data_IF_994334224120
#
_entry.id   IF_994334224120
#
_cell.length_a   1.000
_cell.length_b   1.000
_cell.length_c   1.000
_cell.angle_alpha   90.00
_cell.angle_beta   90.00
_cell.angle_gamma   90.00
#
_symmetry.space_group_name_H-M   'P 1'
#
loop_
_entity.id
_entity.type
_entity.pdbx_description
1 polymer ?
#
# COMPACT_ATOMS: atom_id res chain seq x y z
N UNK A 1 6.44 11.44 -2.83
CA UNK A 1 6.01 11.39 -1.49
C UNK A 1 6.98 11.64 -0.68
N UNK A 2 7.15 12.08 0.72
CA UNK A 2 7.90 12.00 1.79
C UNK A 2 7.55 11.01 2.68
N UNK A 3 8.36 9.89 3.38
CA UNK A 3 7.45 9.14 4.18
C UNK A 3 7.20 10.34 5.52
N UNK A 4 7.92 11.37 6.32
CA UNK A 4 7.25 12.05 6.99
C UNK A 4 5.77 12.65 6.88
N UNK A 5 5.95 13.04 5.73
CA UNK A 5 4.47 13.82 5.48
C UNK A 5 3.56 12.50 5.13
N UNK A 6 4.02 11.33 4.66
CA UNK A 6 2.84 10.15 4.49
C UNK A 6 2.32 9.76 5.82
N UNK A 7 3.58 8.99 7.03
CA UNK A 7 3.42 9.04 8.39
C UNK A 7 2.46 10.72 9.39
N UNK A 8 2.94 11.61 8.42
CA UNK A 8 2.11 12.93 9.14
C UNK A 8 0.97 12.93 8.90
N UNK A 9 0.45 12.65 7.31
CA UNK A 9 -1.09 12.31 7.16
C UNK A 9 -1.62 10.88 7.51
N UNK A 10 -1.04 9.84 7.57
CA UNK A 10 -1.47 9.00 8.24
C UNK A 10 -2.29 9.02 9.71
N UNK A 11 -1.25 9.54 10.74
CA UNK A 11 -1.52 10.69 12.24
C UNK A 11 -2.91 10.89 11.96
N UNK A 12 -2.80 11.82 11.31
CA UNK A 12 -3.72 12.96 11.16
C UNK A 12 -5.05 12.54 11.02
N UNK A 13 -5.04 11.18 10.03
CA UNK A 13 -6.29 10.40 9.97
C UNK A 13 -6.43 9.37 10.24
N UNK A 14 -5.82 9.14 11.65
CA UNK A 14 -5.78 8.11 12.57
C UNK A 14 -5.67 6.76 11.32
N UNK A 15 -5.07 6.51 10.88
CA UNK A 15 -4.27 5.46 10.00
C UNK A 15 -3.27 4.77 10.82
N UNK A 16 -3.64 3.53 10.96
CA UNK A 16 -2.71 3.05 11.71
C UNK A 16 -2.87 1.05 10.86
N UNK A 17 -1.34 0.79 10.28
CA UNK A 17 -1.56 -0.93 9.95
C UNK A 17 -0.77 -1.50 10.23
N UNK A 18 -0.11 -0.97 11.95
CA UNK A 18 0.40 -1.87 12.78
C UNK A 18 -0.71 -2.61 14.44
N UNK A 19 -1.76 -1.67 14.17
CA UNK A 19 -2.50 -1.81 15.41
C UNK A 19 -3.90 -2.29 14.72
N UNK A 20 -4.63 -3.16 15.74
CA UNK A 20 -6.10 -3.68 15.55
C UNK A 20 -6.16 -5.09 14.70
N UNK A 21 -7.86 -5.11 14.40
CA UNK A 21 -7.56 -6.80 13.55
C UNK A 21 -6.65 -6.11 11.94
N UNK A 22 -6.88 -7.53 11.56
CA UNK A 22 -5.97 -7.59 10.21
C UNK A 22 -6.58 -6.67 8.87
N UNK A 23 -8.43 -6.22 9.02
CA UNK A 23 -9.49 -5.95 8.22
C UNK A 23 -8.93 -4.43 7.88
N UNK A 24 -9.00 -3.84 9.32
CA UNK A 24 -8.87 -2.83 9.70
C UNK A 24 -7.70 -1.77 9.13
N UNK A 25 -6.34 -3.21 9.46
CA UNK A 25 -4.94 -2.50 8.88
C UNK A 25 -4.98 -2.42 7.64
N UNK A 26 -5.47 -3.43 7.21
CA UNK A 26 -5.69 -3.54 5.58
C UNK A 26 -6.40 -2.66 4.64
N UNK A 27 -7.28 -2.09 5.36
CA UNK A 27 -8.61 -0.96 5.09
C UNK A 27 -7.57 0.74 5.18
N UNK A 28 -6.92 0.60 6.34
CA UNK A 28 -5.89 1.68 7.06
C UNK A 28 -4.53 2.18 5.68
N UNK A 29 -4.30 0.73 5.44
CA UNK A 29 -3.01 0.38 4.24
C UNK A 29 -3.59 0.91 3.18
N UNK A 30 -4.81 0.52 1.92
CA UNK A 30 -5.74 0.97 1.12
C UNK A 30 -5.67 2.45 1.17
N UNK A 31 -6.13 3.26 2.44
CA UNK A 31 -5.96 4.77 2.50
C UNK A 31 -4.74 5.25 2.20
N UNK A 32 -3.48 4.72 3.13
CA UNK A 32 -2.64 5.11 2.68
C UNK A 32 -1.93 4.77 1.71
N UNK A 33 -2.36 3.94 0.75
CA UNK A 33 -1.67 4.03 -0.59
C UNK A 33 -2.33 4.68 -1.89
N UNK A 34 -3.54 5.25 -1.15
CA UNK A 34 -4.37 6.54 -1.84
C UNK A 34 -3.84 7.66 -1.53
N UNK A 35 -3.01 7.49 -0.30
CA UNK A 35 -2.39 9.32 -0.36
C UNK A 35 -0.96 9.20 -0.90
N UNK A 36 -0.55 7.98 -0.75
CA UNK A 36 0.88 8.28 -1.34
C UNK A 36 1.35 7.99 -2.50
N UNK A 37 -0.15 7.17 -3.36
CA UNK A 37 0.15 7.86 -5.23
C UNK A 37 -1.66 7.65 -4.81
N UNK A 38 -1.84 9.02 -5.41
CA UNK A 38 -3.30 9.23 -5.23
C UNK A 38 -3.51 8.85 -6.90
N UNK A 39 -4.95 8.38 -6.77
CA UNK A 39 -5.11 7.41 -7.82
C UNK A 39 -5.70 8.64 -8.65
N UNK A 40 -5.40 8.45 -10.28
CA UNK A 40 -5.56 9.59 -11.31
C UNK A 40 -7.24 8.79 -12.20
N UNK A 41 -7.48 7.56 -11.75
CA UNK A 41 -8.41 6.98 -12.41
C UNK A 41 -9.30 6.56 -11.99
N UNK A 42 -10.60 6.00 -12.21
CA UNK A 42 -11.44 4.70 -11.37
C UNK A 42 -10.69 3.15 -11.26
N UNK A 43 -9.87 3.05 -12.15
CA UNK A 43 -9.28 1.85 -12.68
C UNK A 43 -7.89 1.47 -11.50
N UNK A 44 -7.58 3.01 -11.35
CA UNK A 44 -6.10 2.99 -9.97
C UNK A 44 -6.91 2.61 -8.69
N UNK A 45 -8.15 3.26 -8.44
CA UNK A 45 -8.72 2.92 -7.27
C UNK A 45 -9.03 1.31 -7.13
N UNK A 46 -9.37 0.83 -7.98
CA UNK A 46 -9.94 -0.70 -7.86
C UNK A 46 -8.48 -1.76 -8.09
N UNK A 47 -7.45 -0.85 -8.70
CA UNK A 47 -5.92 -1.98 -8.36
C UNK A 47 -5.76 -1.28 -6.64
N UNK A 48 -5.90 -0.47 -6.31
CA UNK A 48 -5.46 -0.60 -4.61
C UNK A 48 -6.02 -1.58 -3.80
N UNK A 49 -7.27 -1.36 -3.92
CA UNK A 49 -8.68 -1.92 -3.29
C UNK A 49 -8.26 -3.65 -3.76
N UNK A 50 -7.88 -3.94 -5.28
CA UNK A 50 -7.47 -5.68 -5.42
C UNK A 50 -6.04 -5.79 -4.88
N UNK A 51 -4.86 -4.61 -4.45
CA UNK A 51 -3.48 -5.02 -3.34
C UNK A 51 -3.80 -5.37 -2.54
N UNK A 52 -4.73 -4.31 -1.78
CA UNK A 52 -5.22 -4.23 -0.15
C UNK A 52 -6.56 -6.01 0.38
N UNK A 53 -6.96 -6.62 -0.36
CA UNK A 53 -7.75 -7.82 -0.25
C UNK A 53 -6.34 -8.85 -0.90
N UNK A 54 -5.72 -8.74 -1.40
CA UNK A 54 -5.04 -9.63 -2.26
C UNK A 54 -3.81 -9.77 -0.77
N UNK A 55 -3.35 -8.54 -0.27
CA UNK A 55 -2.57 -8.83 0.74
C UNK A 55 -3.22 -9.38 2.29
N UNK A 56 -4.83 -9.03 2.27
CA UNK A 56 -5.47 -9.97 3.30
C UNK A 56 -5.54 -11.12 3.39
N UNK A 57 -5.49 -11.77 2.08
CA UNK A 57 -5.83 -13.47 1.90
C UNK A 57 -4.65 -13.55 2.08
N UNK A 58 -3.25 -13.29 1.60
CA UNK A 58 -1.67 -13.82 1.81
C UNK A 58 -1.58 -13.89 3.22
N UNK A 59 -1.67 -12.89 4.40
CA UNK A 59 -1.92 -12.77 5.68
C UNK A 59 -2.75 -13.75 6.94
N UNK A 60 -3.99 -13.78 6.05
CA UNK A 60 -5.02 -14.77 6.65
C UNK A 60 -4.37 -16.47 6.47
N UNK A 61 -4.18 -16.35 5.48
CA UNK A 61 -3.59 -17.52 5.24
C UNK A 61 -2.28 -18.13 5.45
N UNK A 62 -1.58 -17.43 6.46
CA UNK A 62 -0.43 -17.31 7.18
C UNK A 62 0.75 -17.11 5.77
N UNK A 63 0.90 -17.04 4.72
CA UNK A 63 1.93 -16.56 3.63
C UNK A 63 2.94 -15.43 3.94
N UNK A 64 1.96 -14.56 4.66
CA UNK A 64 2.81 -13.04 5.00
C UNK A 64 2.89 -12.70 6.66
N UNK A 65 3.32 -12.30 6.94
CA UNK A 65 3.45 -11.46 8.41
C UNK A 65 2.75 -10.36 7.97
N UNK A 66 1.58 -9.79 8.85
CA UNK A 66 1.01 -8.71 8.48
C UNK A 66 1.93 -7.54 8.84
N UNK A 67 2.54 -7.81 10.31
CA UNK A 67 3.35 -6.92 10.68
C UNK A 67 4.43 -6.25 10.29
N UNK A 68 5.15 -7.27 9.49
CA UNK A 68 6.28 -7.33 8.52
C UNK A 68 5.86 -6.70 6.89
N UNK A 69 4.76 -7.15 6.65
CA UNK A 69 4.12 -6.87 4.68
C UNK A 69 3.42 -5.54 4.16
N UNK A 70 2.52 -5.47 6.06
CA UNK A 70 1.83 -4.21 5.37
C UNK A 70 2.86 -2.67 5.51
N UNK A 71 3.64 -2.50 6.62
CA UNK A 71 4.50 -1.86 6.61
C UNK A 71 5.25 -1.34 5.34
N UNK A 72 5.74 -2.74 5.12
CA UNK A 72 6.90 -2.46 3.61
C UNK A 72 6.12 -2.44 2.44
N UNK A 73 5.26 -2.94 1.95
CA UNK A 73 4.08 -2.08 1.10
C UNK A 73 4.23 -1.12 0.95
N UNK A 74 3.92 0.09 2.33
CA UNK A 74 4.14 1.42 1.65
C UNK A 74 5.09 1.54 1.73
N UNK A 75 6.67 1.18 2.26
CA UNK A 75 7.97 1.78 1.58
C UNK A 75 7.67 1.50 0.34
N UNK A 76 7.01 0.61 -0.06
CA UNK A 76 7.24 0.29 -1.71
C UNK A 76 6.60 1.65 -2.60
N UNK A 77 4.89 2.14 -1.80
CA UNK A 77 4.39 2.83 -2.36
C UNK A 77 5.13 4.36 -2.63
N UNK A 78 5.86 4.83 -1.25
CA UNK A 78 6.63 5.94 -1.19
C UNK A 78 8.35 5.89 -2.17
N UNK A 79 8.66 4.55 -2.54
CA UNK A 79 9.64 4.41 -3.22
C UNK A 79 9.59 4.95 -4.85
N UNK A 80 8.09 4.25 -5.48
CA UNK A 80 7.48 4.39 -6.23
C UNK A 80 6.51 6.08 -6.10
N UNK A 81 6.54 6.75 -5.40
CA UNK A 81 6.10 8.03 -5.37
C UNK A 81 7.51 8.58 -5.30
N UNK A 82 8.54 8.59 -5.64
CA UNK A 82 9.57 9.18 -5.29
C UNK A 82 9.91 10.46 -6.64
N UNK A 83 10.26 11.72 -6.00
CA UNK A 83 10.71 13.06 -7.27
C UNK A 83 11.58 12.72 -8.56
N UNK A 84 10.42 12.62 -9.58
CA UNK A 84 10.98 11.87 -10.37
C UNK A 84 10.44 10.77 -11.21
N UNK A 85 9.54 10.32 -10.49
CA UNK A 85 8.63 9.09 -11.09
C UNK A 85 7.75 9.46 -12.22
N UNK A 86 7.58 8.91 -13.44
CA UNK A 86 6.91 9.78 -14.43
C UNK A 86 5.27 9.13 -14.15
N UNK A 87 5.30 8.05 -13.69
CA UNK A 87 3.83 6.99 -13.53
C UNK A 87 4.08 5.93 -12.04
N UNK A 88 3.96 6.45 -10.89
CA UNK A 88 3.87 5.92 -10.01
C UNK A 88 2.83 4.72 -9.63
N UNK A 89 2.07 4.86 -9.79
CA UNK A 89 1.12 3.76 -9.70
C UNK A 89 1.89 2.15 -10.52
N UNK A 90 2.30 2.55 -11.93
CA UNK A 90 2.86 1.80 -12.64
C UNK A 90 3.87 1.09 -12.33
N UNK A 91 4.99 1.96 -11.55
CA UNK A 91 6.20 1.53 -10.98
C UNK A 91 5.66 0.93 -9.54
N UNK A 92 5.03 1.32 -8.83
CA UNK A 92 4.56 0.80 -7.33
C UNK A 92 3.90 -0.65 -8.03
N UNK A 93 2.91 -1.25 -8.93
CA UNK A 93 2.64 -2.24 -9.51
C UNK A 93 4.04 -3.29 -10.00
N UNK A 94 5.08 -2.47 -10.48
CA UNK A 94 5.88 -3.11 -11.01
C UNK A 94 6.63 -3.71 -9.74
N UNK A 95 7.21 -3.05 -8.45
CA UNK A 95 7.44 -3.31 -7.70
C UNK A 95 7.32 -4.67 -6.79
N UNK A 96 5.66 -4.45 -6.75
CA UNK A 96 4.80 -5.51 -6.50
C UNK A 96 4.84 -6.67 -6.75
N UNK A 97 5.18 -6.95 -8.31
CA UNK A 97 5.58 -7.91 -9.17
C UNK A 97 6.63 -8.63 -8.65
N UNK A 98 7.67 -7.25 -8.84
CA UNK A 98 8.89 -8.24 -8.60
C UNK A 98 9.33 -8.68 -7.11
N UNK A 99 8.51 -8.19 -6.25
CA UNK A 99 9.25 -8.41 -4.54
C UNK A 99 8.29 -9.19 -4.53
N UNK A 100 6.89 -9.21 -4.68
CA UNK A 100 6.11 -9.95 -3.72
C UNK A 100 5.15 -11.31 -4.88
N UNK A 101 5.83 -10.82 -6.19
CA UNK A 101 5.21 -11.82 -6.91
C UNK A 101 3.64 -11.75 -7.07
N UNK A 102 3.09 -10.55 -7.10
CA UNK A 102 1.71 -9.52 -7.22
C UNK A 102 1.37 -10.52 -8.69
N UNK A 103 0.19 -11.10 -8.81
CA UNK A 103 -0.65 -12.02 -9.43
C UNK A 103 -0.53 -10.75 -10.40
N UNK A 104 -0.51 -10.83 -12.83
CA UNK A 104 -1.33 -10.06 -13.37
C UNK A 104 -2.59 -9.83 -13.37
#
# INVERSE_FOLDING_TARGET
>A
MTDIKLRGLMHASNLSVKEGPLWQRVFHLEKALKIAIPPKSVSDRTCYNKVANWLMKKCCNGRFNPDEMLPRVIDYALEASSPGAKNPPAVFMSIMKKELNYPN
#
